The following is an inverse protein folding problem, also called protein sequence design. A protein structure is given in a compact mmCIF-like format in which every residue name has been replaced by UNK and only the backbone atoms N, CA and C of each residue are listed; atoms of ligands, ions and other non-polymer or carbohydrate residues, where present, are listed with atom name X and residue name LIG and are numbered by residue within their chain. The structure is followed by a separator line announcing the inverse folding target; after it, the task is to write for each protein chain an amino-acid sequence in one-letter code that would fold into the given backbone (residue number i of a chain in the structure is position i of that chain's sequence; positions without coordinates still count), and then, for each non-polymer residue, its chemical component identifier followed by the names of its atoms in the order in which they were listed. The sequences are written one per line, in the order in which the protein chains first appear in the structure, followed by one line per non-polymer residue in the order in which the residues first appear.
data_IF_537679815894
#
_entry.id   IF_537679815894
#
_cell.length_a   1.000
_cell.length_b   1.000
_cell.length_c   1.000
_cell.angle_alpha   90.00
_cell.angle_beta   90.00
_cell.angle_gamma   90.00
#
_symmetry.space_group_name_H-M   'P 1'
#
loop_
_entity.id
_entity.type
_entity.pdbx_description
1 polymer ?
#
# COMPACT_ATOMS: atom_id res chain seq x y z
N UNK A 1 -22.98 -42.50 -27.65
CA UNK A 1 -22.56 -40.85 -28.39
C UNK A 1 -21.35 -40.15 -27.42
N UNK A 2 -20.19 -40.15 -27.14
CA UNK A 2 -18.99 -39.58 -26.81
C UNK A 2 -19.22 -38.04 -27.40
N UNK A 3 -19.42 -37.65 -25.95
CA UNK A 3 -18.84 -36.17 -25.84
C UNK A 3 -17.53 -35.72 -24.90
N UNK A 4 -16.96 -36.10 -26.07
CA UNK A 4 -15.85 -35.48 -24.72
C UNK A 4 -15.43 -34.16 -23.91
N UNK A 5 -15.21 -33.92 -22.75
CA UNK A 5 -14.94 -32.26 -22.25
C UNK A 5 -14.39 -32.06 -23.16
N UNK A 6 -14.65 -30.44 -23.58
CA UNK A 6 -13.12 -29.85 -24.16
C UNK A 6 -13.09 -28.49 -23.23
N UNK A 7 -11.92 -28.93 -22.45
CA UNK A 7 -11.48 -28.57 -21.40
C UNK A 7 -10.73 -27.01 -22.16
N UNK A 8 -10.99 -26.76 -23.11
CA UNK A 8 -9.95 -25.42 -23.69
C UNK A 8 -11.27 -24.27 -23.54
N UNK A 9 -11.85 -24.74 -23.74
CA UNK A 9 -13.44 -22.94 -23.67
C UNK A 9 -13.66 -22.37 -22.18
N UNK A 10 -12.85 -23.28 -21.20
CA UNK A 10 -12.58 -22.50 -19.69
C UNK A 10 -11.83 -21.33 -19.38
N UNK A 11 -10.19 -21.45 -20.33
CA UNK A 11 -9.94 -19.93 -20.31
C UNK A 11 -10.64 -18.85 -21.03
N UNK A 12 -11.27 -19.06 -21.68
CA UNK A 12 -12.55 -18.37 -22.62
C UNK A 12 -13.18 -17.09 -21.86
N UNK A 13 -13.78 -17.68 -20.09
CA UNK A 13 -14.72 -16.41 -19.79
C UNK A 13 -14.07 -15.20 -19.42
N UNK A 14 -14.05 -14.48 -19.98
CA UNK A 14 -14.11 -12.67 -20.00
C UNK A 14 -15.14 -13.24 -19.11
N UNK A 15 -14.42 -11.79 -17.90
CA UNK A 15 -15.52 -11.77 -16.81
C UNK A 15 -17.02 -10.44 -17.09
N UNK A 16 -17.96 -10.92 -16.72
CA UNK A 16 -19.36 -10.13 -16.74
C UNK A 16 -18.67 -8.61 -16.12
N UNK A 17 -18.74 -7.69 -16.30
CA UNK A 17 -18.65 -6.56 -15.62
C UNK A 17 -19.64 -5.84 -14.37
N UNK A 18 -18.85 -6.89 -12.86
CA UNK A 18 -19.17 -6.52 -11.69
C UNK A 18 -18.07 -5.73 -11.13
N UNK A 19 -18.33 -5.72 -9.59
CA UNK A 19 -17.49 -4.82 -8.77
C UNK A 19 -15.99 -5.07 -9.03
N UNK A 20 -15.36 -4.36 -9.58
CA UNK A 20 -14.12 -4.06 -9.91
C UNK A 20 -13.29 -3.92 -9.35
N UNK A 21 -12.59 -4.41 -8.31
CA UNK A 21 -11.52 -4.43 -7.37
C UNK A 21 -10.08 -4.02 -8.45
N UNK A 22 -9.97 -3.07 -9.03
CA UNK A 22 -8.69 -2.98 -10.07
C UNK A 22 -7.44 -3.11 -8.68
N UNK A 23 -6.70 -3.99 -9.52
CA UNK A 23 -4.74 -3.55 -9.03
C UNK A 23 -4.71 -2.38 -9.50
N UNK A 24 -5.22 -1.60 -10.49
CA UNK A 24 -4.56 -0.54 -11.02
C UNK A 24 -5.55 1.06 -9.92
N UNK A 25 -6.29 0.58 -9.30
CA UNK A 25 -6.88 2.21 -8.76
C UNK A 25 -6.00 2.31 -7.05
N UNK A 26 -5.66 1.52 -6.76
CA UNK A 26 -4.28 1.38 -5.88
C UNK A 26 -3.05 2.16 -6.43
N UNK A 27 -2.67 2.36 -7.70
CA UNK A 27 -1.61 2.19 -8.25
C UNK A 27 -1.34 3.85 -9.01
N UNK A 28 -2.62 4.10 -9.07
CA UNK A 28 -3.00 5.46 -10.09
C UNK A 28 -3.11 6.76 -9.17
N UNK A 29 -2.87 7.20 -8.00
CA UNK A 29 -2.69 8.68 -7.09
C UNK A 29 -1.09 8.74 -6.75
N UNK A 30 -0.52 9.11 -7.66
CA UNK A 30 0.17 10.33 -7.82
C UNK A 30 0.87 10.76 -9.16
N UNK A 31 0.28 11.27 -9.81
CA UNK A 31 0.86 12.24 -11.17
C UNK A 31 0.33 13.07 -11.15
N UNK A 32 1.31 14.12 -10.76
CA UNK A 32 1.09 15.47 -10.84
C UNK A 32 2.42 15.59 -11.91
N UNK A 33 2.00 15.90 -13.66
CA UNK A 33 2.77 16.58 -14.62
C UNK A 33 3.23 17.96 -14.29
N UNK A 34 4.10 18.63 -13.29
CA UNK A 34 4.60 19.39 -13.95
C UNK A 34 6.54 19.37 -13.10
N UNK A 35 7.52 20.29 -13.39
CA UNK A 35 7.58 21.05 -14.34
C UNK A 35 9.31 21.23 -15.09
N UNK A 36 9.90 21.20 -16.00
CA UNK A 36 10.89 21.08 -16.60
C UNK A 36 11.71 22.25 -16.47
N UNK A 37 12.86 22.26 -15.92
CA UNK A 37 13.32 23.71 -15.72
C UNK A 37 14.57 23.46 -17.02
N UNK A 38 14.09 24.32 -17.30
CA UNK A 38 15.06 25.40 -18.75
C UNK A 38 16.13 25.73 -18.26
N UNK A 39 17.24 25.29 -18.99
CA UNK A 39 18.57 26.03 -18.84
C UNK A 39 18.66 27.31 -19.54
N UNK A 40 19.58 28.23 -18.78
CA UNK A 40 20.14 28.82 -19.82
C UNK A 40 21.32 28.93 -19.29
N UNK A 41 22.53 28.79 -19.70
CA UNK A 41 24.04 29.40 -20.19
C UNK A 41 23.98 30.65 -20.79
N UNK A 42 24.79 31.52 -20.00
CA UNK A 42 25.50 31.98 -21.07
C UNK A 42 26.02 33.68 -20.56
N UNK A 43 27.53 34.16 -20.14
CA UNK A 43 28.46 34.65 -19.71
C UNK A 43 28.25 36.18 -20.03
N UNK A 44 28.78 36.75 -18.67
CA UNK A 44 29.79 37.83 -18.83
C UNK A 44 30.88 37.71 -17.90
N UNK A 45 32.38 37.69 -18.27
CA UNK A 45 33.78 38.43 -18.02
C UNK A 45 33.75 39.22 -16.69
N UNK A 46 35.15 38.26 -16.45
CA UNK A 46 36.42 38.73 -15.88
C UNK A 46 36.56 40.49 -14.76
N UNK A 47 37.07 39.85 -13.01
CA UNK A 47 37.74 40.14 -13.02
C UNK A 47 38.57 40.28 -12.01
N UNK A 48 39.56 40.22 -11.52
CA UNK A 48 40.55 38.99 -10.43
C UNK A 48 40.50 40.23 -9.21
N UNK A 49 40.15 40.21 -7.87
CA UNK A 49 41.25 40.93 -7.10
C UNK A 49 41.14 40.11 -5.49
N UNK A 50 42.61 39.56 -5.44
CA UNK A 50 42.89 38.87 -4.76
C UNK A 50 43.08 39.71 -3.30
N UNK A 51 42.05 39.15 -2.30
CA UNK A 51 41.56 40.05 -1.00
C UNK A 51 41.98 38.89 -0.49
N UNK A 52 43.35 38.55 0.68
CA UNK A 52 43.80 37.99 1.42
C UNK A 52 42.72 37.32 2.67
N UNK A 53 43.32 36.17 2.96
CA UNK A 53 42.76 35.24 4.23
C UNK A 53 43.30 36.28 5.68
N UNK A 54 41.99 36.87 6.46
CA UNK A 54 42.28 36.82 7.74
C UNK A 54 40.72 37.17 8.08
N UNK A 55 40.57 35.75 8.94
CA UNK A 55 39.75 36.07 10.10
C UNK A 55 40.62 36.55 11.34
N UNK A 56 40.35 36.91 12.47
CA UNK A 56 38.89 36.51 13.05
C UNK A 56 38.38 38.27 13.47
N UNK A 57 37.09 38.51 13.17
CA UNK A 57 36.61 39.76 14.06
C UNK A 57 35.27 39.55 15.07
N UNK A 58 35.15 38.87 15.78
CA UNK A 58 34.23 39.28 17.15
C UNK A 58 33.77 40.51 16.46
N UNK A 59 32.32 40.73 16.40
CA UNK A 59 31.93 41.96 16.15
C UNK A 59 31.54 42.30 17.40
N UNK A 60 31.98 43.78 16.92
CA UNK A 60 31.73 44.53 18.40
C UNK A 60 30.27 44.64 18.23
N UNK A 61 29.64 44.70 19.83
CA UNK A 61 28.08 45.13 20.41
C UNK A 61 28.33 46.47 20.18
N UNK A 62 27.03 47.14 19.35
CA UNK A 62 27.07 48.63 19.09
C UNK A 62 26.85 48.90 20.54
N UNK A 63 27.80 49.98 20.80
CA UNK A 63 27.51 50.62 21.99
C UNK A 63 25.51 51.48 21.96
N UNK A 64 25.29 50.91 23.28
CA UNK A 64 23.85 50.78 23.77
C UNK A 64 22.92 51.91 23.52
N UNK A 65 23.86 53.37 23.39
CA UNK A 65 23.12 54.55 22.79
C UNK A 65 22.64 54.76 21.25
N UNK A 66 23.03 53.26 20.48
CA UNK A 66 22.96 53.49 18.68
C UNK A 66 22.14 52.15 18.91
N UNK A 67 21.04 52.12 19.84
CA UNK A 67 20.24 50.75 19.89
C UNK A 67 19.34 51.13 20.20
N UNK A 68 18.42 51.26 18.90
CA UNK A 68 17.25 51.34 19.88
C UNK A 68 16.09 49.78 19.92
N UNK A 69 15.99 49.76 21.13
CA UNK A 69 14.81 48.73 22.39
C UNK A 69 13.64 48.34 21.22
N UNK A 70 13.63 47.62 20.73
CA UNK A 70 11.55 47.37 20.47
C UNK A 70 11.38 46.45 21.34
N UNK A 71 9.80 46.77 21.93
CA UNK A 71 9.64 46.23 22.48
C UNK A 71 9.20 44.62 22.32
N UNK A 72 8.57 44.88 20.75
CA UNK A 72 8.24 43.64 20.25
C UNK A 72 9.64 42.74 19.47
N UNK A 73 10.73 42.99 19.70
CA UNK A 73 11.62 42.00 18.87
C UNK A 73 12.00 41.06 19.32
N UNK A 74 12.24 41.02 20.69
CA UNK A 74 12.49 39.90 21.29
C UNK A 74 11.73 38.84 21.42
N UNK A 75 10.27 39.11 21.41
CA UNK A 75 8.92 37.93 21.11
C UNK A 75 9.47 37.36 19.48
N UNK A 76 9.40 38.25 18.42
CA UNK A 76 9.49 37.34 17.89
C UNK A 76 10.69 36.82 16.77
N UNK A 77 12.32 37.24 17.47
CA UNK A 77 13.07 36.51 17.97
C UNK A 77 12.69 34.95 18.50
N UNK A 78 12.52 35.24 19.61
CA UNK A 78 12.13 33.61 20.23
C UNK A 78 11.16 32.65 19.34
N UNK A 79 10.32 33.15 18.71
CA UNK A 79 9.54 32.79 17.74
C UNK A 79 10.21 31.92 16.56
N UNK A 80 11.56 32.76 16.01
CA UNK A 80 11.79 32.15 14.78
C UNK A 80 12.76 31.33 15.43
N UNK A 81 13.45 31.02 16.56
CA UNK A 81 14.22 30.38 16.99
C UNK A 81 13.94 29.01 17.28
N UNK A 82 12.17 29.23 17.53
CA UNK A 82 11.38 27.66 18.11
C UNK A 82 11.17 27.29 16.44
N UNK A 83 10.20 27.95 15.74
CA UNK A 83 9.85 27.36 13.98
C UNK A 83 11.35 26.97 13.55
N UNK A 84 12.73 27.55 13.80
CA UNK A 84 14.28 27.15 12.85
C UNK A 84 14.21 25.33 14.05
N UNK A 85 13.77 25.52 14.85
CA UNK A 85 14.31 24.14 15.23
C UNK A 85 13.54 23.05 14.90
N UNK A 86 12.03 23.52 15.27
CA UNK A 86 10.94 22.16 14.61
C UNK A 86 11.04 22.02 13.03
N UNK A 87 11.44 22.87 12.17
CA UNK A 87 11.72 22.60 10.85
C UNK A 87 13.04 22.07 10.56
N UNK A 88 14.11 22.66 11.39
CA UNK A 88 15.33 21.70 11.52
C UNK A 88 14.93 19.98 11.77
N UNK A 89 14.34 20.06 13.01
CA UNK A 89 13.97 18.33 13.38
C UNK A 89 13.32 17.74 12.19
N UNK A 90 12.16 18.41 11.85
CA UNK A 90 11.45 17.35 10.61
C UNK A 90 12.81 17.35 9.39
N UNK A 91 13.57 18.04 9.01
CA UNK A 91 14.36 18.02 7.90
C UNK A 91 15.48 16.66 8.28
N UNK A 92 15.91 16.96 9.73
CA UNK A 92 16.43 15.75 10.24
C UNK A 92 15.70 14.17 10.38
N UNK A 93 14.77 14.47 10.53
CA UNK A 93 13.82 13.19 10.83
C UNK A 93 13.66 12.89 9.60
N UNK A 94 13.44 13.42 8.34
CA UNK A 94 13.37 12.85 6.69
C UNK A 94 14.08 12.38 6.73
N UNK A 95 15.26 12.91 6.98
CA UNK A 95 17.02 12.32 6.30
C UNK A 95 17.25 11.14 6.79
N UNK A 96 16.73 10.70 8.56
CA UNK A 96 17.12 10.06 9.29
C UNK A 96 16.16 8.80 8.64
N UNK A 97 14.62 9.11 8.42
CA UNK A 97 14.05 7.87 8.09
C UNK A 97 14.36 7.68 6.51
N UNK A 98 14.49 8.51 5.53
CA UNK A 98 14.74 8.02 4.40
C UNK A 98 13.62 8.53 3.73
N UNK A 99 13.62 7.96 2.17
CA UNK A 99 12.26 8.26 0.87
C UNK A 99 12.46 6.80 0.51
N UNK A 100 11.52 6.18 0.22
CA UNK A 100 11.07 5.49 -0.44
C UNK A 100 10.44 5.67 -2.03
N UNK A 101 11.59 5.10 -3.34
CA UNK A 101 11.11 5.54 -4.29
C UNK A 101 10.10 4.62 -5.11
N UNK A 102 9.41 4.61 -5.52
CA UNK A 102 8.24 3.72 -5.86
C UNK A 102 8.43 3.59 -7.89
N UNK A 103 9.32 2.48 -8.33
CA UNK A 103 9.25 2.73 -9.81
C UNK A 103 8.05 1.73 -10.77
N UNK A 104 7.87 1.86 -12.04
CA UNK A 104 7.30 0.68 -12.71
C UNK A 104 8.04 0.68 -13.55
N UNK A 105 8.70 -0.89 -13.97
CA UNK A 105 9.55 -0.83 -15.10
C UNK A 105 9.08 -2.52 -15.60
N UNK A 106 9.09 -2.76 -16.66
CA UNK A 106 8.56 -3.82 -17.46
C UNK A 106 9.47 -4.82 -16.72
N UNK A 107 8.96 -6.18 -16.55
CA UNK A 107 9.90 -7.46 -16.41
C UNK A 107 10.91 -8.16 -17.53
N UNK A 108 11.79 -8.13 -17.07
CA UNK A 108 12.98 -8.74 -18.73
C UNK A 108 13.05 -10.24 -18.48
N UNK A 109 12.82 -10.36 -16.44
CA UNK A 109 13.24 -11.72 -16.39
C UNK A 109 12.01 -12.82 -16.53
N UNK A 110 12.44 -14.11 -16.59
CA UNK A 110 11.50 -15.54 -17.23
C UNK A 110 11.92 -15.83 -15.73
N UNK A 111 11.33 -15.74 -14.63
CA UNK A 111 11.09 -16.83 -13.05
C UNK A 111 11.07 -18.50 -13.71
N UNK A 112 11.31 -19.16 -13.19
CA UNK A 112 11.06 -20.82 -13.65
C UNK A 112 9.65 -21.21 -12.74
N UNK A 113 10.02 -20.91 -11.25
CA UNK A 113 9.12 -21.04 -10.45
C UNK A 113 8.55 -20.19 -9.64
N UNK A 114 7.32 -20.09 -8.77
CA UNK A 114 6.95 -19.57 -8.24
C UNK A 114 5.96 -20.04 -7.22
N UNK A 115 6.45 -19.88 -5.54
CA UNK A 115 5.48 -20.57 -4.49
C UNK A 115 4.77 -19.68 -4.41
N UNK A 116 3.11 -20.48 -3.95
CA UNK A 116 1.80 -20.60 -3.96
C UNK A 116 2.04 -20.72 -1.89
N UNK A 117 1.30 -20.06 -1.33
CA UNK A 117 0.96 -20.17 -0.15
C UNK A 117 -0.27 -20.28 0.34
N UNK A 118 -0.77 -21.08 0.62
CA UNK A 118 -2.92 -21.06 0.93
C UNK A 118 -2.90 -21.67 2.19
N UNK A 119 -4.12 -21.24 2.71
CA UNK A 119 -4.58 -21.65 3.82
C UNK A 119 -6.17 -21.73 3.54
N UNK A 120 -7.06 -22.25 3.20
CA UNK A 120 -8.38 -22.02 3.43
C UNK A 120 -9.11 -23.31 3.94
N UNK A 121 -10.54 -22.80 4.59
CA UNK A 121 -11.30 -23.51 5.27
C UNK A 121 -12.58 -23.51 4.51
N UNK A 122 -12.67 -25.15 4.00
CA UNK A 122 -14.16 -25.06 3.37
C UNK A 122 -15.38 -26.11 4.10
N UNK A 123 -16.40 -25.65 4.33
CA UNK A 123 -17.54 -26.28 4.80
C UNK A 123 -17.68 -28.16 4.49
N UNK A 124 -17.18 -28.91 4.30
CA UNK A 124 -17.18 -30.12 3.61
C UNK A 124 -15.89 -30.68 4.40
N UNK A 125 -16.63 -32.27 3.97
CA UNK A 125 -15.29 -33.11 4.90
C UNK A 125 -13.90 -33.25 4.11
N UNK A 126 -12.94 -33.11 4.56
CA UNK A 126 -11.27 -33.58 3.41
C UNK A 126 -11.51 -34.64 2.56
N UNK A 127 -12.38 -35.79 3.04
CA UNK A 127 -12.47 -37.04 1.91
C UNK A 127 -13.26 -36.66 1.12
N UNK A 128 -13.84 -35.58 1.25
CA UNK A 128 -14.85 -35.46 0.14
C UNK A 128 -14.72 -34.09 -1.12
N UNK A 129 -13.40 -33.51 -0.80
CA UNK A 129 -12.74 -32.43 -1.66
C UNK A 129 -11.39 -33.23 -2.05
N UNK A 130 -11.48 -32.46 -3.67
CA UNK A 130 -10.01 -32.76 -4.26
C UNK A 130 -9.69 -31.40 -4.91
N UNK A 131 -8.08 -30.99 -4.78
CA UNK A 131 -7.35 -29.99 -4.79
C UNK A 131 -6.44 -30.09 -6.11
N UNK A 132 -6.79 -29.42 -7.26
CA UNK A 132 -5.62 -29.67 -8.15
C UNK A 132 -5.03 -28.27 -8.75
N UNK A 133 -4.09 -28.15 -9.34
CA UNK A 133 -3.33 -27.19 -10.39
C UNK A 133 -3.69 -27.90 -11.56
N UNK A 134 -3.55 -27.04 -12.49
CA UNK A 134 -3.66 -26.69 -14.01
C UNK A 134 -2.94 -25.64 -14.19
N UNK A 135 -1.33 -25.72 -14.85
CA UNK A 135 -0.85 -24.55 -15.43
C UNK A 135 -1.31 -24.49 -17.03
N UNK A 136 -0.94 -23.27 -17.80
CA UNK A 136 -0.73 -22.88 -18.96
C UNK A 136 -0.04 -23.65 -20.21
N UNK A 137 0.89 -24.56 -19.22
CA UNK A 137 1.33 -25.22 -20.18
C UNK A 137 0.87 -27.01 -20.08
N UNK A 138 -0.54 -27.03 -19.50
CA UNK A 138 -0.93 -27.87 -19.36
C UNK A 138 0.01 -29.34 -18.58
N UNK A 139 0.49 -28.98 -17.90
CA UNK A 139 1.16 -29.53 -16.51
C UNK A 139 0.07 -30.04 -15.21
N UNK A 140 0.01 -30.64 -14.64
CA UNK A 140 -1.16 -31.27 -14.43
C UNK A 140 0.31 -31.70 -12.45
N UNK A 141 -0.36 -30.95 -11.92
CA UNK A 141 0.72 -31.24 -10.58
C UNK A 141 -0.62 -31.23 -9.72
N UNK A 142 -0.38 -32.78 -8.74
CA UNK A 142 -1.10 -33.38 -7.89
C UNK A 142 -0.84 -32.40 -6.88
N UNK A 143 -1.36 -31.26 -6.41
CA UNK A 143 -1.40 -30.39 -5.23
C UNK A 143 -1.41 -31.18 -3.89
N UNK A 144 -2.81 -32.15 -3.99
CA UNK A 144 -3.34 -32.89 -2.83
C UNK A 144 -1.64 -33.60 -2.03
N UNK A 145 -1.20 -33.93 -2.94
CA UNK A 145 0.06 -34.55 -1.82
C UNK A 145 1.37 -33.94 -1.08
N UNK A 146 1.16 -32.14 -1.43
CA UNK A 146 2.24 -31.07 -0.86
C UNK A 146 1.37 -29.94 -0.33
N UNK A 147 -0.18 -30.50 -0.24
CA UNK A 147 -0.93 -29.74 0.94
C UNK A 147 -1.45 -30.77 1.84
N UNK A 148 -1.66 -30.04 3.18
CA UNK A 148 -1.77 -30.55 4.22
C UNK A 148 -3.81 -30.28 4.15
N UNK A 149 -4.04 -31.23 4.45
CA UNK A 149 -5.68 -31.64 5.15
C UNK A 149 -5.67 -31.51 6.21
N UNK A 150 -6.88 -30.92 7.13
CA UNK A 150 -6.60 -31.34 8.12
C UNK A 150 -8.09 -30.99 8.64
N UNK A 151 -9.09 -31.97 9.33
CA UNK A 151 -10.19 -32.10 9.39
C UNK A 151 -10.61 -30.95 10.55
N UNK A 152 -11.87 -30.29 10.92
CA UNK A 152 -12.11 -29.06 11.32
C UNK A 152 -13.31 -28.60 11.71
N UNK A 153 -13.47 -27.65 12.73
CA UNK A 153 -15.36 -27.40 12.80
C UNK A 153 -15.24 -25.96 11.86
N UNK A 154 -16.18 -25.53 11.24
CA UNK A 154 -16.48 -24.43 10.61
C UNK A 154 -16.65 -22.99 11.38
N UNK A 155 -17.69 -23.64 12.64
CA UNK A 155 -17.90 -22.36 13.55
C UNK A 155 -16.22 -21.90 14.28
N UNK A 156 -15.29 -22.42 14.45
CA UNK A 156 -13.99 -22.09 14.71
C UNK A 156 -13.30 -20.94 14.04
N UNK A 157 -13.41 -20.82 12.55
CA UNK A 157 -12.83 -19.93 11.80
C UNK A 157 -13.99 -18.78 11.25
N UNK A 158 -15.12 -18.91 11.56
CA UNK A 158 -16.16 -17.70 10.74
C UNK A 158 -16.29 -16.97 12.33
N UNK A 159 -16.13 -17.28 13.72
CA UNK A 159 -16.35 -16.05 14.39
C UNK A 159 -14.57 -15.60 14.50
N UNK A 160 -13.77 -15.39 14.15
CA UNK A 160 -12.47 -15.30 14.00
C UNK A 160 -12.83 -13.64 14.23
N UNK A 161 -11.86 -13.02 14.81
CA UNK A 161 -12.05 -11.43 14.85
C UNK A 161 -11.17 -11.11 13.44
N UNK A 162 -11.91 -9.78 12.46
CA UNK A 162 -11.15 -9.14 11.62
C UNK A 162 -11.74 -10.20 10.41
N UNK A 163 -12.54 -11.09 10.26
CA UNK A 163 -12.98 -11.72 8.91
C UNK A 163 -13.87 -10.31 8.07
N UNK A 164 -13.57 -10.39 6.80
CA UNK A 164 -14.67 -9.58 6.00
C UNK A 164 -14.87 -10.22 4.74
N UNK A 165 -15.66 -9.63 4.09
CA UNK A 165 -16.03 -9.80 2.84
C UNK A 165 -14.95 -9.17 1.85
N UNK A 166 -15.01 -10.04 0.61
CA UNK A 166 -13.82 -9.20 -0.17
C UNK A 166 -15.11 -7.97 -1.25
N UNK A 167 -14.37 -6.49 -1.41
CA UNK A 167 -15.31 -5.50 -1.67
C UNK A 167 -16.24 -5.09 -1.08
N UNK A 168 -16.74 -5.44 0.26
CA UNK A 168 -17.57 -4.76 1.51
C UNK A 168 -16.30 -4.28 2.92
N UNK A 169 -16.90 -2.98 3.25
CA UNK A 169 -16.67 -2.32 4.71
C UNK A 169 -16.54 -3.06 5.49
N UNK A 170 -16.27 -3.37 6.55
CA UNK A 170 -16.39 -3.52 8.02
C UNK A 170 -17.93 -3.13 8.67
N UNK A 171 -18.28 -2.56 7.57
CA UNK A 171 -20.16 -2.04 8.06
C UNK A 171 -21.10 -2.49 6.88
N UNK A 172 -20.32 -3.56 6.56
CA UNK A 172 -21.19 -4.19 5.26
C UNK A 172 -21.46 -3.31 3.94
N UNK A 173 -20.87 -1.99 3.55
CA UNK A 173 -21.29 -1.20 2.66
C UNK A 173 -20.19 -1.95 1.50
N UNK A 174 -21.05 -1.72 0.00
CA UNK A 174 -19.81 -1.73 -0.42
C UNK A 174 -18.62 -0.94 -0.72
N UNK A 175 -17.66 -1.22 -0.84
CA UNK A 175 -16.44 -0.52 -0.80
C UNK A 175 -16.39 0.15 -2.53
N UNK A 176 -16.41 1.10 -2.48
CA UNK A 176 -16.54 2.09 -4.24
C UNK A 176 -14.91 1.94 -4.28
N UNK A 177 -13.66 1.86 -3.52
CA UNK A 177 -12.21 2.44 -3.46
C UNK A 177 -12.32 3.77 -3.28
N UNK A 178 -13.38 4.90 -3.10
CA UNK A 178 -13.76 6.53 -3.76
C UNK A 178 -13.27 7.05 -1.83
N UNK A 179 -13.06 5.77 -1.32
CA UNK A 179 -12.24 6.37 0.00
C UNK A 179 -11.19 6.81 0.21
N UNK A 180 -10.33 7.88 0.68
CA UNK A 180 -9.00 8.00 0.84
C UNK A 180 -8.76 7.31 2.11
N UNK A 181 -8.40 6.18 1.58
CA UNK A 181 -7.73 5.61 3.18
C UNK A 181 -6.35 6.08 2.38
N UNK A 182 -5.84 6.40 3.84
CA UNK A 182 -4.21 6.94 3.98
C UNK A 182 -3.34 5.40 4.13
N UNK A 183 -4.00 4.41 3.97
CA UNK A 183 -3.24 3.20 4.09
C UNK A 183 -2.06 2.72 2.97
N UNK A 184 -0.79 4.45 3.25
CA UNK A 184 -0.07 4.01 2.53
C UNK A 184 0.38 3.04 2.74
N UNK A 185 1.14 2.02 1.93
CA UNK A 185 2.21 0.44 2.24
C UNK A 185 2.26 0.72 3.51
N UNK A 186 1.72 -0.08 4.27
CA UNK A 186 1.95 0.24 6.11
C UNK A 186 3.66 0.57 6.16
N UNK A 187 3.90 1.31 7.13
CA UNK A 187 5.48 2.23 7.38
C UNK A 187 5.95 1.25 7.60
N UNK A 188 6.48 0.05 7.68
CA UNK A 188 7.48 -0.75 7.96
C UNK A 188 8.62 -0.41 6.71
N UNK A 189 9.40 0.56 7.27
CA UNK A 189 10.93 0.14 6.35
C UNK A 189 11.35 -0.80 6.04
N UNK A 190 11.70 -0.55 4.19
CA UNK A 190 12.37 -1.61 3.63
C UNK A 190 13.52 -2.25 4.05
N UNK A 191 13.94 -1.70 5.54
CA UNK A 191 15.01 -3.01 5.84
C UNK A 191 14.23 -3.96 7.21
N UNK A 192 12.67 -3.79 7.41
CA UNK A 192 12.48 -4.23 8.48
C UNK A 192 12.09 -5.29 7.71
N UNK A 193 11.59 -5.06 6.41
CA UNK A 193 10.91 -5.92 5.38
C UNK A 193 12.01 -7.41 4.70
N UNK A 194 12.92 -6.57 4.42
CA UNK A 194 14.15 -7.14 4.55
C UNK A 194 14.54 -8.45 5.62
N UNK A 195 14.60 -7.59 6.65
CA UNK A 195 15.10 -8.42 7.72
C UNK A 195 13.73 -9.95 8.27
N UNK A 196 12.83 -9.50 7.57
CA UNK A 196 11.86 -10.73 8.64
C UNK A 196 11.04 -11.35 7.17
N UNK A 197 11.40 -10.79 6.18
CA UNK A 197 11.09 -11.47 5.14
C UNK A 197 11.96 -13.40 4.87
N UNK A 198 13.15 -13.15 5.39
CA UNK A 198 13.66 -14.18 5.66
C UNK A 198 13.36 -15.43 6.63
N UNK A 199 12.21 -14.93 7.50
CA UNK A 199 11.78 -16.03 8.82
C UNK A 199 10.71 -16.73 7.71
N UNK A 200 10.91 -17.84 7.91
CA UNK A 200 9.68 -19.16 7.54
C UNK A 200 8.81 -18.62 8.52
N UNK A 201 7.37 -18.31 7.37
CA UNK A 201 6.24 -18.04 8.44
C UNK A 201 6.36 -19.82 8.87
N UNK A 202 5.53 -19.83 10.10
CA UNK A 202 4.83 -21.25 10.63
C UNK A 202 3.65 -20.64 10.76
N UNK A 203 2.70 -21.70 9.75
CA UNK A 203 1.51 -22.17 9.42
C UNK A 203 1.00 -21.63 11.53
N UNK A 204 -0.49 -21.33 11.17
CA UNK A 204 -1.24 -21.35 12.62
C UNK A 204 -1.55 -22.97 12.85
N UNK A 205 -1.86 -22.81 13.94
CA UNK A 205 -2.45 -24.53 14.64
C UNK A 205 -3.71 -24.61 14.35
N UNK A 206 -4.28 -25.61 13.95
CA UNK A 206 -5.24 -26.13 13.76
C UNK A 206 -6.32 -26.39 15.04
N UNK A 207 -6.97 -25.63 15.24
CA UNK A 207 -7.83 -25.69 16.84
C UNK A 207 -8.43 -27.44 16.92
N UNK A 208 -7.73 -28.15 17.99
CA UNK A 208 -8.09 -29.38 18.49
C UNK A 208 -9.85 -29.46 17.95
N UNK A 209 -10.03 -30.45 18.09
CA UNK A 209 -11.41 -31.15 17.77
C UNK A 209 -11.93 -31.91 19.26
N UNK A 210 -12.90 -31.50 20.06
CA UNK A 210 -13.43 -31.93 21.25
C UNK A 210 -13.58 -33.14 20.94
N UNK A 211 -13.65 -34.03 22.40
CA UNK A 211 -13.75 -35.63 22.12
C UNK A 211 -15.51 -36.25 21.51
N UNK A 212 -15.19 -36.80 20.42
CA UNK A 212 -16.40 -37.25 19.71
C UNK A 212 -17.43 -36.22 19.33
N UNK A 213 -16.43 -34.73 18.80
CA UNK A 213 -17.38 -34.35 17.67
C UNK A 213 -17.07 -34.78 16.36
N UNK A 214 -17.66 -34.73 15.57
CA UNK A 214 -17.17 -35.15 13.65
C UNK A 214 -16.97 -33.51 13.44
N UNK A 215 -15.72 -33.32 13.03
CA UNK A 215 -15.96 -32.39 11.67
C UNK A 215 -16.29 -32.03 10.69
N UNK A 216 -17.19 -31.08 10.74
CA UNK A 216 -17.66 -30.67 9.65
C UNK A 216 -16.81 -29.49 8.20
N UNK A 217 -16.07 -29.28 8.34
CA UNK A 217 -15.06 -28.77 7.88
C UNK A 217 -13.55 -29.02 7.38
N UNK A 218 -12.88 -28.46 6.28
CA UNK A 218 -11.72 -29.57 5.80
C UNK A 218 -11.18 -28.45 5.68
N UNK A 219 -9.94 -28.16 6.74
CA UNK A 219 -8.89 -26.82 6.37
C UNK A 219 -7.96 -27.25 5.74
N UNK A 220 -7.41 -26.45 4.90
CA UNK A 220 -6.16 -26.82 3.51
C UNK A 220 -5.38 -25.90 3.69
N UNK A 221 -4.21 -26.33 3.99
CA UNK A 221 -2.74 -25.23 3.80
C UNK A 221 -1.79 -26.04 3.58
N UNK A 222 -0.88 -25.13 3.27
CA UNK A 222 0.25 -24.98 2.82
C UNK A 222 1.21 -24.28 1.86
N UNK A 223 2.13 -24.51 1.05
CA UNK A 223 3.21 -24.35 0.10
C UNK A 223 3.57 -25.08 -1.21
N UNK A 224 2.76 -24.44 -2.01
CA UNK A 224 3.34 -24.91 -3.60
C UNK A 224 3.92 -24.53 -4.48
N UNK A 225 5.31 -24.84 -5.04
CA UNK A 225 5.96 -24.29 -5.95
C UNK A 225 5.26 -24.66 -7.47
N UNK A 226 5.29 -23.48 -7.95
CA UNK A 226 4.53 -24.27 -9.41
C UNK A 226 5.65 -23.67 -9.98
N UNK A 227 5.02 -23.57 -11.21
CA UNK A 227 5.82 -23.16 -12.71
C UNK A 227 5.15 -21.45 -12.50
N UNK A 228 5.97 -20.47 -13.33
CA UNK A 228 5.85 -19.00 -13.39
C UNK A 228 5.08 -19.00 -14.36
N UNK A 229 3.70 -19.30 -14.30
CA UNK A 229 2.75 -18.95 -15.86
C UNK A 229 1.59 -18.45 -15.49
N UNK A 230 0.79 -18.11 -15.94
CA UNK A 230 -0.76 -18.23 -16.05
C UNK A 230 -1.30 -20.17 -15.54
N UNK A 231 -2.48 -20.26 -14.39
CA UNK A 231 -2.60 -21.35 -13.67
C UNK A 231 -4.58 -21.35 -13.29
N UNK A 232 -4.58 -22.42 -12.96
CA UNK A 232 -5.92 -22.27 -12.24
C UNK A 232 -5.61 -23.60 -11.47
N UNK A 233 -5.81 -23.32 -10.06
CA UNK A 233 -5.87 -23.84 -8.84
C UNK A 233 -7.24 -23.91 -8.59
N UNK A 234 -7.85 -24.82 -8.47
CA UNK A 234 -9.42 -25.19 -7.68
C UNK A 234 -9.67 -26.55 -6.95
N UNK A 235 -10.29 -26.68 -6.12
CA UNK A 235 -10.98 -27.45 -5.18
C UNK A 235 -12.23 -27.88 -5.71
N UNK A 236 -12.82 -29.06 -5.94
CA UNK A 236 -13.68 -29.63 -6.28
C UNK A 236 -14.34 -30.30 -5.57
N UNK A 237 -15.91 -31.43 -5.43
CA UNK A 237 -16.02 -32.14 -4.80
C UNK A 237 -15.10 -33.74 -5.73
N UNK A 238 -15.43 -34.58 -4.99
CA UNK A 238 -14.86 -36.03 -5.76
C UNK A 238 -16.32 -36.22 -6.46
N UNK A 239 -15.89 -36.72 -7.71
CA UNK A 239 -16.53 -37.39 -8.68
C UNK A 239 -17.26 -36.33 -9.73
N UNK A 240 -16.92 -34.81 -9.40
CA UNK A 240 -17.03 -33.62 -9.95
C UNK A 240 -15.45 -32.81 -10.42
N UNK A 241 -14.98 -32.08 -11.74
CA UNK A 241 -14.17 -31.79 -12.40
C UNK A 241 -13.42 -32.78 -13.14
N UNK A 242 -12.65 -33.95 -12.28
CA UNK A 242 -12.33 -35.16 -13.06
C UNK A 242 -13.13 -36.42 -13.36
N UNK A 243 -13.02 -36.99 -14.05
CA UNK A 243 -13.56 -38.22 -14.11
C UNK A 243 -13.01 -39.03 -14.19
N UNK A 244 -12.55 -39.49 -13.08
CA UNK A 244 -12.12 -40.94 -12.46
C UNK A 244 -13.40 -42.06 -12.40
N UNK A 245 -12.74 -42.62 -13.90
CA UNK A 245 -14.15 -43.55 -14.11
C UNK A 245 -14.16 -44.96 -12.98
N UNK A 246 -13.76 -44.33 -12.12
CA UNK A 246 -14.31 -45.74 -10.77
C UNK A 246 -14.24 -44.85 -9.72
N UNK A 247 -14.85 -43.33 -9.56
CA UNK A 247 -14.72 -42.75 -8.25
C UNK A 247 -16.25 -42.59 -8.37
N UNK A 248 -16.77 -43.34 -7.01
CA UNK A 248 -18.74 -43.10 -6.42
C UNK A 248 -18.86 -41.48 -6.23
N UNK A 249 -19.59 -41.11 -7.26
CA UNK A 249 -19.55 -39.66 -6.71
C UNK A 249 -20.62 -39.59 -6.08
N UNK A 250 -20.48 -38.19 -5.13
CA UNK A 250 -20.72 -37.74 -3.57
C UNK A 250 -22.79 -37.37 -4.02
N UNK A 251 -23.21 -37.37 -3.16
CA UNK A 251 -24.45 -37.02 -3.20
C UNK A 251 -24.35 -35.48 -3.25
N UNK A 252 -25.48 -34.93 -4.24
CA UNK A 252 -25.58 -33.80 -5.02
C UNK A 252 -25.62 -32.60 -3.62
N UNK A 253 -26.68 -33.50 -2.87
CA UNK A 253 -27.48 -32.42 -1.78
C UNK A 253 -26.52 -32.37 -0.25
N UNK A 254 -25.22 -32.78 -0.32
CA UNK A 254 -23.94 -32.92 0.45
C UNK A 254 -23.13 -31.81 -0.16
N UNK A 255 -22.89 -31.03 -1.23
CA UNK A 255 -22.30 -30.15 -1.09
C UNK A 255 -22.49 -28.72 -0.66
N UNK A 256 -21.45 -28.07 -0.30
CA UNK A 256 -21.30 -26.83 0.57
C UNK A 256 -20.48 -26.57 0.44
N UNK A 257 -20.07 -25.43 -0.75
CA UNK A 257 -18.94 -24.86 -0.94
C UNK A 257 -18.64 -23.20 -0.17
N UNK A 258 -19.24 -23.11 0.90
CA UNK A 258 -19.23 -21.99 1.60
C UNK A 258 -17.65 -22.07 2.55
N UNK A 259 -16.82 -20.61 2.20
CA UNK A 259 -15.02 -21.19 2.66
C UNK A 259 -14.64 -19.55 3.14
N UNK A 260 -13.88 -19.86 4.26
CA UNK A 260 -12.88 -18.85 4.50
C UNK A 260 -11.30 -19.39 3.50
N UNK A 261 -10.85 -17.88 3.46
CA UNK A 261 -9.70 -17.93 3.02
C UNK A 261 -8.90 -16.67 4.36
N UNK A 262 -7.97 -17.99 5.00
CA UNK A 262 -7.49 -17.50 5.81
C UNK A 262 -6.25 -16.58 5.35
N UNK A 263 -5.36 -17.22 4.34
CA UNK A 263 -3.97 -16.76 3.77
C UNK A 263 -3.69 -16.84 2.88
N UNK A 264 -3.52 -15.94 1.67
CA UNK A 264 -3.35 -16.79 0.08
C UNK A 264 -2.52 -15.61 -0.36
N UNK A 265 -1.48 -15.87 -0.64
CA UNK A 265 -0.13 -14.89 -0.75
C UNK A 265 0.82 -15.78 -2.12
N UNK A 266 1.81 -14.96 -2.68
CA UNK A 266 2.41 -15.60 -3.59
C UNK A 266 4.11 -15.32 -3.47
N UNK A 267 4.78 -16.26 -2.94
CA UNK A 267 6.53 -16.18 -2.87
C UNK A 267 6.32 -15.79 -1.54
N UNK A 268 7.57 -15.41 -1.02
CA UNK A 268 8.33 -15.53 0.72
C UNK A 268 6.81 -14.10 1.11
N UNK A 269 6.51 -14.50 2.64
CA UNK A 269 5.52 -13.60 3.04
C UNK A 269 6.82 -12.78 3.55
N UNK A 270 6.02 -11.78 3.82
CA UNK A 270 6.83 -10.02 4.36
C UNK A 270 5.97 -8.94 4.92
N UNK A 271 6.25 -8.10 6.05
CA UNK A 271 5.50 -7.81 6.89
C UNK A 271 4.73 -6.54 6.39
N UNK A 272 4.80 -5.97 5.30
CA UNK A 272 4.32 -5.08 4.50
C UNK A 272 2.82 -5.26 3.58
N UNK A 273 3.16 -6.80 3.78
CA UNK A 273 2.14 -7.38 2.58
C UNK A 273 0.56 -7.59 3.24
N UNK A 274 -0.36 -6.80 2.74
CA UNK A 274 -1.44 -6.98 2.70
C UNK A 274 -2.27 -7.95 1.07
N UNK A 275 -2.83 -8.78 1.49
CA UNK A 275 -3.33 -9.30 0.25
C UNK A 275 -4.72 -9.10 0.63
N UNK A 276 -5.25 -8.96 -0.65
CA UNK A 276 -6.61 -8.87 -0.82
C UNK A 276 -7.65 -9.79 -0.01
N UNK A 277 -7.63 -11.15 -0.45
CA UNK A 277 -7.89 -12.48 -0.02
C UNK A 277 -7.85 -12.71 1.69
N UNK A 278 -6.82 -12.50 1.85
CA UNK A 278 -6.69 -12.34 3.41
C UNK A 278 -7.62 -12.55 4.44
N UNK A 279 -8.17 -13.56 4.97
CA UNK A 279 -9.41 -13.34 6.08
C UNK A 279 -10.55 -13.03 5.56
N UNK A 280 -10.74 -13.50 4.10
CA UNK A 280 -12.16 -13.65 3.27
C UNK A 280 -13.10 -14.54 3.49
N UNK A 281 -14.34 -14.36 3.67
CA UNK A 281 -15.66 -15.51 3.86
C UNK A 281 -16.56 -15.23 3.19
N UNK A 282 -16.97 -16.29 2.55
CA UNK A 282 -18.18 -16.56 1.28
C UNK A 282 -19.11 -18.07 1.41
N UNK A 283 -20.06 -17.43 1.32
CA UNK A 283 -21.33 -18.63 1.78
C UNK A 283 -22.08 -18.76 1.13
N UNK A 284 -21.77 -20.23 0.17
CA UNK A 284 -22.72 -20.49 -0.95
C UNK A 284 -24.28 -20.49 -0.96
N UNK A 285 -25.02 -19.78 -1.78
CA UNK A 285 -26.35 -20.20 -1.47
C UNK A 285 -27.47 -21.12 -1.96
N UNK A 286 -26.19 -22.23 -2.31
CA UNK A 286 -26.91 -22.90 -3.51
C UNK A 286 -25.98 -24.50 -3.20
N UNK A 287 -26.31 -25.63 -2.85
CA UNK A 287 -25.22 -26.44 -3.50
C UNK A 287 -24.59 -26.52 -4.42
N UNK A 288 -25.02 -26.35 -5.65
CA UNK A 288 -23.96 -26.63 -7.03
C UNK A 288 -23.85 -24.64 -6.87
N UNK A 289 -22.99 -24.39 -6.24
CA UNK A 289 -22.32 -22.74 -6.08
C UNK A 289 -20.82 -23.00 -6.89
N UNK A 290 -20.42 -22.05 -7.60
CA UNK A 290 -19.09 -21.96 -8.34
C UNK A 290 -18.78 -20.59 -7.75
N UNK A 291 -17.24 -20.59 -7.21
CA UNK A 291 -16.45 -19.15 -7.00
C UNK A 291 -15.70 -19.23 -7.63
N UNK A 292 -15.09 -17.97 -8.61
CA UNK A 292 -13.87 -17.88 -9.25
C UNK A 292 -13.22 -16.53 -8.44
N UNK A 293 -11.75 -16.89 -8.37
CA UNK A 293 -11.08 -15.39 -7.83
C UNK A 293 -10.24 -15.74 -9.23
N UNK A 294 -10.53 -14.66 -9.71
CA UNK A 294 -9.44 -13.71 -11.17
C UNK A 294 -8.23 -12.82 -9.98
N UNK A 295 -6.79 -13.28 -10.33
CA UNK A 295 -6.00 -12.81 -9.78
C UNK A 295 -4.88 -12.59 -10.58
N UNK A 296 -4.62 -11.14 -10.45
CA UNK A 296 -3.62 -10.20 -11.66
C UNK A 296 -2.39 -10.35 -10.35
N UNK A 297 -1.41 -11.13 -10.70
CA UNK A 297 -0.09 -11.08 -9.76
C UNK A 297 1.12 -10.42 -10.32
N UNK A 298 1.29 -8.80 -9.67
CA UNK A 298 2.79 -8.05 -9.93
C UNK A 298 4.21 -8.33 -9.20
N UNK A 299 4.51 -8.53 -9.40
CA UNK A 299 6.24 -9.08 -9.03
C UNK A 299 6.72 -7.48 -8.63
N UNK A 300 7.15 -7.90 -7.44
CA UNK A 300 7.53 -6.29 -6.46
C UNK A 300 9.24 -6.85 -5.88
N UNK A 301 9.73 -5.87 -6.02
CA UNK A 301 11.26 -6.08 -5.60
C UNK A 301 11.51 -5.00 -4.44
N UNK A 302 12.06 -5.57 -3.28
CA UNK A 302 12.38 -4.45 -2.29
C UNK A 302 13.95 -4.19 -1.98
N UNK A 303 14.16 -3.30 -2.25
CA UNK A 303 16.10 -2.88 -2.43
C UNK A 303 16.35 -1.83 -1.44
N UNK A 304 17.21 -2.57 -0.08
CA UNK A 304 17.80 -0.81 0.79
C UNK A 304 19.01 -0.79 -0.02
N UNK A 305 19.13 0.74 0.43
CA UNK A 305 20.43 1.25 -0.14
C UNK A 305 21.84 1.08 1.04
N UNK A 306 22.90 1.04 -0.09
CA UNK A 306 24.20 1.35 1.11
C UNK A 306 24.84 -0.06 1.38
N UNK A 307 24.77 -1.42 0.89
CA UNK A 307 25.54 -2.63 1.27
C UNK A 307 25.29 -4.05 -0.13
N UNK A 308 26.03 -5.17 0.25
CA UNK A 308 25.85 -6.48 -0.87
C UNK A 308 24.64 -6.63 -1.30
N UNK A 309 24.42 -6.58 -2.61
CA UNK A 309 23.44 -6.90 -3.43
C UNK A 309 22.48 -8.02 -2.91
N UNK A 310 23.13 -9.22 -2.67
CA UNK A 310 22.57 -10.59 -1.90
C UNK A 310 21.65 -10.47 -0.86
N UNK A 311 22.36 -9.59 -0.10
CA UNK A 311 21.71 -9.48 1.50
C UNK A 311 20.81 -8.03 1.78
N UNK A 312 20.32 -7.87 0.66
CA UNK A 312 19.85 -6.54 0.51
C UNK A 312 18.47 -6.13 -0.33
N UNK A 313 18.26 -7.54 -1.07
CA UNK A 313 17.09 -7.45 -2.29
C UNK A 313 15.90 -8.62 -1.74
N UNK A 314 14.97 -8.32 -1.99
CA UNK A 314 13.96 -9.49 -1.74
C UNK A 314 13.10 -9.17 -2.69
N UNK A 315 12.78 -10.36 -3.40
CA UNK A 315 11.67 -11.20 -4.62
C UNK A 315 10.69 -11.56 -4.00
N UNK A 316 9.64 -10.17 -4.03
CA UNK A 316 7.81 -10.61 -3.63
C UNK A 316 7.09 -10.30 -4.56
N UNK A 317 5.98 -10.88 -4.57
CA UNK A 317 4.85 -10.70 -5.40
C UNK A 317 3.35 -10.11 -4.35
N UNK A 318 2.74 -9.37 -5.27
CA UNK A 318 1.67 -8.66 -4.85
C UNK A 318 0.72 -9.14 -5.86
N UNK A 319 -0.66 -9.17 -5.57
CA UNK A 319 -1.72 -9.62 -6.27
C UNK A 319 -3.16 -8.82 -5.81
N UNK A 320 -3.79 -8.33 -7.27
CA UNK A 320 -5.44 -7.71 -6.75
C UNK A 320 -5.85 -8.75 -7.41
N UNK A 321 -7.10 -8.98 -6.83
CA UNK A 321 -8.59 -9.75 -6.74
C UNK A 321 -9.95 -9.25 -7.25
N UNK A 322 -10.13 -10.20 -8.28
CA UNK A 322 -12.00 -10.47 -8.42
C UNK A 322 -12.63 -11.17 -8.29
N UNK A 323 -13.63 -11.12 -7.09
CA UNK A 323 -14.30 -12.42 -6.96
C UNK A 323 -15.83 -12.00 -7.97
N UNK A 324 -16.37 -13.79 -8.68
CA UNK A 324 -17.40 -14.26 -9.27
C UNK A 324 -18.30 -15.17 -8.01
N UNK A 325 -19.19 -15.17 -7.95
CA UNK A 325 -19.88 -16.08 -7.62
C UNK A 325 -21.20 -16.48 -7.90
N UNK A 326 -21.34 -17.75 -8.69
CA UNK A 326 -22.93 -17.65 -9.84
C UNK A 326 -23.23 -19.70 -9.30
N UNK A 327 -24.74 -19.63 -9.13
CA UNK A 327 -24.97 -20.35 -9.13
C UNK A 327 -25.20 -21.55 -10.01
N UNK A 328 -24.70 -22.84 -10.27
CA UNK A 328 -25.02 -23.13 -11.23
C UNK A 328 -24.88 -24.42 -11.82
N UNK A 329 -25.49 -24.86 -13.04
CA UNK A 329 -26.35 -25.91 -12.96
C UNK A 329 -25.77 -27.21 -12.91
N UNK A 330 -26.36 -28.31 -12.63
CA UNK A 330 -25.37 -30.29 -12.78
C UNK A 330 -24.57 -30.58 -13.71
N UNK A 331 -24.79 -29.74 -14.75
CA UNK A 331 -23.90 -30.05 -16.15
C UNK A 331 -22.74 -28.78 -15.46
N UNK A 332 -22.21 -28.18 -14.68
CA UNK A 332 -20.98 -27.38 -14.41
C UNK A 332 -20.29 -27.85 -13.41
N UNK A 333 -18.94 -27.57 -13.34
CA UNK A 333 -18.23 -28.00 -11.93
C UNK A 333 -18.79 -26.98 -11.27
N UNK A 334 -19.29 -27.54 -9.85
CA UNK A 334 -19.24 -26.60 -8.83
C UNK A 334 -18.40 -26.67 -8.23
N UNK A 335 -17.58 -25.85 -7.41
CA UNK A 335 -16.16 -25.84 -6.51
C UNK A 335 -15.49 -24.45 -6.34
N UNK A 336 -14.33 -24.13 -6.02
CA UNK A 336 -13.53 -23.41 -5.19
C UNK A 336 -12.55 -23.24 -7.01
N UNK A 337 -12.53 -21.76 -7.53
CA UNK A 337 -11.33 -21.73 -8.85
C UNK A 337 -10.68 -20.51 -8.49
N UNK A 338 -9.61 -20.75 -8.56
CA UNK A 338 -8.59 -19.61 -8.34
C UNK A 338 -7.37 -19.50 -9.87
N UNK A 339 -7.66 -18.71 -10.56
CA UNK A 339 -7.18 -18.57 -11.68
C UNK A 339 -6.20 -17.24 -11.30
N UNK A 340 -5.31 -17.57 -11.63
CA UNK A 340 -3.91 -16.75 -11.57
C UNK A 340 -3.00 -16.11 -12.88
N UNK A 341 -2.69 -14.82 -12.59
CA UNK A 341 -2.02 -14.46 -14.01
C UNK A 341 -1.12 -13.53 -13.66
N UNK A 342 0.30 -13.59 -14.45
CA UNK A 342 1.49 -12.94 -14.22
C UNK A 342 1.44 -11.67 -14.93
N UNK A 343 1.08 -10.73 -14.15
CA UNK A 343 1.13 -9.21 -14.98
C UNK A 343 3.16 -9.02 -15.33
N UNK A 344 2.75 -8.11 -16.42
CA UNK A 344 4.33 -7.89 -17.56
C UNK A 344 4.93 -6.71 -16.64
N UNK A 345 4.47 -6.50 -15.65
CA UNK A 345 5.24 -5.28 -14.96
C UNK A 345 5.65 -5.53 -13.60
N UNK A 346 7.19 -4.75 -13.03
CA UNK A 346 7.63 -5.26 -12.01
C UNK A 346 7.65 -3.58 -11.16
N UNK A 347 7.28 -3.76 -9.86
CA UNK A 347 7.40 -2.77 -8.78
C UNK A 347 8.75 -2.78 -8.38
N UNK A 348 9.25 -1.62 -8.66
CA UNK A 348 10.78 -1.56 -7.83
C UNK A 348 10.44 -0.45 -6.40
N UNK A 349 11.23 -0.77 -5.32
CA UNK A 349 10.91 -0.32 -4.22
C UNK A 349 12.11 0.07 -3.66
N UNK A 350 13.25 1.53 -4.25
CA UNK A 350 14.25 1.47 -3.25
C UNK A 350 13.97 2.52 -1.98
N UNK A 351 14.71 2.21 -1.24
CA UNK A 351 14.80 3.07 -0.15
C UNK A 351 15.93 3.70 -0.72
N UNK A 352 15.72 5.40 -0.72
CA UNK A 352 16.52 6.22 -1.08
C UNK A 352 17.50 7.37 -0.05
N UNK A 353 18.18 7.28 0.48
CA UNK A 353 18.59 8.48 1.42
C UNK A 353 20.13 9.49 0.85
N UNK A 354 19.58 10.83 1.37
CA UNK A 354 19.72 11.96 0.71
C UNK A 354 21.46 11.91 1.52
N UNK A 355 22.82 12.14 0.48
CA UNK A 355 24.10 11.81 0.99
C UNK A 355 24.16 13.30 2.09
N UNK A 356 24.77 13.09 2.47
CA UNK A 356 25.35 14.46 3.76
C UNK A 356 25.42 15.24 3.59
N UNK A 357 25.77 15.92 2.23
CA UNK A 357 25.88 16.96 1.33
C UNK A 357 24.78 17.84 0.61
N UNK A 358 23.61 16.94 0.44
CA UNK A 358 22.41 17.05 0.09
C UNK A 358 21.82 17.51 1.12
N UNK A 359 21.73 17.18 2.33
CA UNK A 359 20.75 17.18 3.38
C UNK A 359 21.72 18.73 4.25
N UNK A 360 22.91 18.60 4.18
CA UNK A 360 23.09 20.34 4.71
C UNK A 360 22.65 21.66 3.75
N UNK A 361 22.71 21.19 2.51
CA UNK A 361 22.32 21.93 1.47
C UNK A 361 20.74 22.74 1.85
N UNK A 362 19.84 21.12 2.32
CA UNK A 362 18.61 21.61 2.60
C UNK A 362 18.24 22.27 3.58
N UNK A 363 19.58 22.27 4.62
CA UNK A 363 19.23 22.72 6.19
C UNK A 363 19.60 24.15 6.19
N UNK A 364 20.71 24.70 5.37
CA UNK A 364 20.72 25.85 5.22
C UNK A 364 19.84 26.92 3.99
N UNK A 365 18.77 25.76 3.24
CA UNK A 365 17.95 27.03 2.33
C UNK A 365 16.55 26.86 3.58
N UNK A 366 16.40 25.47 4.49
CA UNK A 366 15.04 26.24 5.55
C UNK A 366 15.96 27.29 6.44
N UNK A 367 16.94 27.27 6.93
CA UNK A 367 17.38 28.31 7.68
C UNK A 367 17.39 30.05 7.26
N UNK A 368 17.88 29.65 6.39
CA UNK A 368 17.53 31.25 5.35
C UNK A 368 16.14 31.18 4.83
N UNK A 369 15.23 30.28 4.47
CA UNK A 369 13.91 30.67 4.19
C UNK A 369 13.31 31.51 5.39
N UNK A 370 13.26 30.87 6.61
CA UNK A 370 13.25 31.12 7.85
C UNK A 370 13.34 32.52 8.68
N UNK A 371 14.44 32.87 8.12
CA UNK A 371 15.03 34.08 8.68
C UNK A 371 14.47 35.61 7.38
N UNK A 372 14.52 34.92 6.01
CA UNK A 372 13.91 35.96 5.31
C UNK A 372 12.33 35.75 5.36
N UNK A 373 11.42 34.99 5.22
CA UNK A 373 10.01 35.00 5.41
C UNK A 373 9.82 35.47 7.12
N UNK A 374 10.88 35.57 7.71
CA UNK A 374 10.34 36.02 9.11
C UNK A 374 10.39 37.57 9.30
N UNK A 375 11.80 38.25 8.30
CA UNK A 375 12.17 39.54 8.45
C UNK A 375 10.71 40.47 7.55
N UNK A 376 10.27 39.65 6.46
CA UNK A 376 8.77 39.96 6.15
C UNK A 376 7.84 39.71 7.44
N UNK A 377 7.46 38.87 7.69
CA UNK A 377 6.72 38.61 8.98
C UNK A 377 6.53 39.84 9.86
N UNK A 378 7.67 40.46 10.18
CA UNK A 378 7.81 41.18 10.94
C UNK A 378 7.60 42.70 10.42
N UNK A 379 8.29 42.78 9.17
CA UNK A 379 7.82 44.46 8.50
C UNK A 379 6.52 44.24 8.35
N UNK A 380 5.37 43.21 7.86
CA UNK A 380 4.20 43.07 7.94
C UNK A 380 3.04 43.61 9.08
N UNK A 381 3.82 42.96 9.96
CA UNK A 381 2.88 43.12 11.61
C UNK A 381 3.23 44.33 11.86
N UNK A 382 4.37 45.19 11.69
CA UNK A 382 4.74 46.48 11.99
C UNK A 382 3.71 47.52 11.36
N UNK A 383 3.68 47.25 9.60
CA UNK A 383 2.58 48.27 8.89
C UNK A 383 1.19 47.84 9.43
N UNK A 384 0.83 46.14 9.53
CA UNK A 384 -0.42 46.07 9.55
C UNK A 384 -1.11 46.75 11.11
N UNK A 385 -0.16 47.04 12.13
CA UNK A 385 -0.20 47.88 13.15
C UNK A 385 -0.69 49.06 13.06
N UNK A 386 0.19 50.16 12.01
CA UNK A 386 0.32 51.17 11.49
C UNK A 386 -0.77 51.41 10.67
N UNK A 387 -1.61 50.89 9.98
CA UNK A 387 -2.52 50.76 9.38
C UNK A 387 -3.64 50.63 10.24
N UNK A 388 -3.86 49.93 10.93
CA UNK A 388 -4.74 49.89 12.52
C UNK A 388 -4.91 50.83 13.16
N UNK A 389 -3.61 51.66 13.35
CA UNK A 389 -4.01 52.81 14.09
C UNK A 389 -4.05 53.95 13.55
N UNK A 390 -3.92 54.11 12.05
CA UNK A 390 -4.31 54.67 11.46
C UNK A 390 -6.02 55.07 11.23
N UNK A 391 -6.83 53.90 10.98
CA UNK A 391 -7.96 53.13 10.93
C UNK A 391 -8.93 53.68 12.49
N UNK A 392 -8.23 53.82 13.38
CA UNK A 392 -8.58 54.04 14.73
C UNK A 392 -8.39 55.53 14.98
N UNK A 393 -7.30 56.10 14.77
CA UNK A 393 -7.39 58.16 15.03
C UNK A 393 -8.61 58.11 13.45
N UNK A 394 -8.55 58.21 12.48
CA UNK A 394 -9.73 58.09 12.05
C UNK A 394 -10.97 58.14 12.04
N UNK A 395 -11.28 57.12 13.13
CA UNK A 395 -12.77 57.20 13.71
C UNK A 395 -12.67 58.18 15.26
N UNK A 396 -11.54 59.05 15.24
CA UNK A 396 -11.47 59.52 16.46
C UNK A 396 -10.95 60.82 16.40
N UNK A 397 -10.84 61.91 15.18
CA UNK A 397 -10.72 63.60 15.13
C UNK A 397 -11.96 64.10 15.11
N UNK A 398 -13.25 64.12 16.06
CA UNK A 398 -12.93 66.05 16.34
C UNK A 398 -13.38 66.82 14.96
N UNK A 399 -14.57 67.42 15.28
CA UNK A 399 -15.13 68.49 14.35
C UNK A 399 -14.46 69.61 15.11
N UNK A 400 -14.03 70.52 14.63
CA UNK A 400 -14.16 72.01 14.95
C UNK A 400 -13.25 72.89 13.08
N UNK A 401 -14.22 73.86 13.19
CA UNK A 401 -14.11 74.99 12.68
C UNK A 401 -15.72 76.05 12.27
N UNK A 402 -16.37 76.54 12.97
CA UNK A 402 -17.31 77.61 12.86
C UNK A 402 -17.04 78.85 12.86
N UNK A 403 -15.87 79.46 12.45
CA UNK A 403 -15.62 81.06 13.04
C UNK A 403 -17.07 81.60 12.10
N UNK A 404 -17.68 82.69 12.88
CA UNK A 404 -19.06 83.10 13.04
C UNK A 404 -18.24 84.36 13.06
N UNK A 405 -17.87 85.20 12.40
CA UNK A 405 -17.57 86.72 12.41
C UNK A 405 -18.57 87.19 12.54
N UNK A 406 -19.29 87.97 13.26
CA UNK A 406 -20.43 89.03 13.59
C UNK A 406 -19.97 90.15 14.10
N UNK A 407 -20.43 91.27 13.32
CA UNK A 407 -20.40 92.71 13.24
C UNK A 407 -21.79 92.91 14.08
N UNK A 408 -22.09 93.86 15.29
CA UNK A 408 -22.77 94.45 15.25
C UNK A 408 -22.09 95.90 16.00
N UNK A 409 -22.77 97.02 16.02
CA UNK A 409 -22.34 97.96 16.98
C UNK A 409 -22.91 97.77 18.28
#
# INVERSE_FOLDING_TARGET
MMNGYDEKRHYDDEPEPGNFVRAFDAFRKNIQPNSIPLNPYSVYSKQAHRLTFQTPLLTAKAKPQYVTRTSGGGKWTVAMILVSAVLFWSELSRWWQGEEDHTFSVEKGVGHSMQINLDVVLRMNCKDLHVNVQDAAGDRILAATRLQEDATLWSHWVDSKGLHKLGRDSQGRADTGAGWHDEGFGEAHVHDIVAMGRKSTRWAKTPRLGRGISADSCRIYGSLDLNRVQGDFHITARGHGYQEMFAEHLDHNSFNFSHVISELSFGPYYPSLVNPLDRTINIAEAHFHKFQYFMSVVPTIYTVAGGSASTKTIFTNQYAVTEQGKEVGERMVPGLFFKYDIEPILLSVEERRDGLLTFLVKVVNVLSGVLVAGHWGFTLTEWLREAVGRRRKSGRSEGVIGAKGGFDD
#
